data_IF_685740799577
#
_entry.id   IF_685740799577
#
_cell.length_a   1.000
_cell.length_b   1.000
_cell.length_c   1.000
_cell.angle_alpha   90.00
_cell.angle_beta   90.00
_cell.angle_gamma   90.00
#
_symmetry.space_group_name_H-M   'P 1'
#
loop_
_entity.id
_entity.type
_entity.pdbx_description
1 polymer ?
#
# COMPACT_ATOMS: atom_id res chain seq x y z
N UNK A 1 10.77 5.30 8.03
CA UNK A 1 10.48 4.11 9.13
C UNK A 1 11.90 2.81 8.84
N UNK A 2 12.87 2.78 10.02
CA UNK A 2 14.17 2.00 10.12
C UNK A 2 13.69 0.86 9.91
N UNK A 3 14.60 -0.12 8.85
CA UNK A 3 14.49 -1.13 8.94
C UNK A 3 13.34 -1.93 8.04
N UNK A 4 13.01 -2.74 7.75
CA UNK A 4 11.70 -3.64 7.40
C UNK A 4 12.01 -3.59 5.84
N UNK A 5 13.05 -3.68 5.35
CA UNK A 5 13.33 -4.49 4.38
C UNK A 5 12.60 -5.26 2.90
N UNK A 6 12.06 -5.89 3.34
CA UNK A 6 11.42 -7.29 3.07
C UNK A 6 9.55 -6.55 3.02
N UNK A 7 9.51 -6.18 3.53
CA UNK A 7 7.84 -4.87 3.84
C UNK A 7 7.97 -3.98 2.74
N UNK A 8 8.96 -3.29 2.97
CA UNK A 8 8.76 -2.18 1.94
C UNK A 8 9.64 -3.01 0.68
N UNK A 9 9.80 -3.90 0.07
CA UNK A 9 10.35 -4.34 -1.35
C UNK A 9 8.68 -4.90 -1.72
N UNK A 10 8.22 -5.70 -0.39
CA UNK A 10 6.64 -6.18 -1.25
C UNK A 10 6.07 -4.98 -1.29
N UNK A 11 5.91 -4.25 -0.65
CA UNK A 11 5.10 -2.75 -1.43
C UNK A 11 5.49 -2.41 -2.68
N UNK A 12 6.38 -1.92 -2.78
CA UNK A 12 7.27 -1.67 -3.49
C UNK A 12 7.24 -2.37 -4.95
N UNK A 13 7.08 -3.82 -5.08
CA UNK A 13 6.47 -4.76 -6.01
C UNK A 13 5.52 -4.64 -6.35
N UNK A 14 4.30 -4.69 -5.05
CA UNK A 14 2.90 -4.30 -5.25
C UNK A 14 2.50 -2.88 -6.51
N UNK A 15 3.30 -2.25 -6.03
CA UNK A 15 3.32 -0.60 -6.36
C UNK A 15 3.41 -0.49 -8.09
N UNK A 16 4.30 -1.62 -8.57
CA UNK A 16 5.05 -1.71 -9.69
C UNK A 16 4.41 -2.54 -10.42
N UNK A 17 3.53 -3.93 -9.84
CA UNK A 17 2.96 -4.82 -10.77
C UNK A 17 1.60 -5.04 -9.74
N UNK A 18 0.56 -4.56 -9.69
CA UNK A 18 -0.57 -4.98 -8.68
C UNK A 18 -1.11 -6.46 -9.11
N UNK A 19 -0.75 -7.00 -10.16
CA UNK A 19 -1.45 -8.55 -10.39
C UNK A 19 -0.10 -9.25 -9.68
N UNK A 20 0.78 -8.89 -8.65
CA UNK A 20 1.13 -9.76 -8.34
C UNK A 20 0.55 -10.13 -6.74
N UNK A 21 -0.53 -9.65 -6.60
CA UNK A 21 -1.25 -9.54 -5.29
C UNK A 21 -1.37 -9.10 -4.08
N UNK A 22 -2.25 -9.12 -3.37
CA UNK A 22 -2.19 -8.88 -1.88
C UNK A 22 -1.10 -9.23 -1.24
N UNK A 23 -0.03 -8.39 -0.56
CA UNK A 23 0.89 -8.19 0.57
C UNK A 23 0.28 -8.17 1.79
N UNK A 24 0.51 -9.59 2.48
CA UNK A 24 0.26 -9.89 3.79
C UNK A 24 1.64 -9.96 4.76
N UNK A 25 1.11 -8.49 5.87
CA UNK A 25 2.19 -8.23 6.38
C UNK A 25 2.02 -8.52 7.89
N UNK A 26 2.85 -9.47 8.78
CA UNK A 26 2.60 -10.11 9.79
C UNK A 26 4.11 -9.12 11.15
N UNK A 27 2.89 -9.56 12.29
CA UNK A 27 4.22 -9.14 13.35
C UNK A 27 3.58 -8.54 14.64
N UNK A 28 4.11 -8.20 15.61
CA UNK A 28 3.64 -7.97 17.07
C UNK A 28 3.12 -6.38 16.53
N UNK A 29 2.12 -6.01 17.85
CA UNK A 29 1.87 -4.52 17.51
C UNK A 29 2.99 -3.77 18.35
N UNK A 30 2.58 -2.60 17.08
CA UNK A 30 3.48 -1.58 17.75
C UNK A 30 4.93 -1.33 16.62
N UNK A 31 4.97 -2.67 15.31
CA UNK A 31 5.74 -2.44 14.63
C UNK A 31 5.91 -1.61 13.92
N UNK A 32 5.22 -0.70 13.58
CA UNK A 32 4.96 0.72 12.41
C UNK A 32 4.23 -0.21 11.48
N UNK A 33 3.42 -1.22 11.19
CA UNK A 33 3.23 -1.80 10.08
C UNK A 33 2.23 -1.06 9.14
N UNK A 34 0.81 -0.32 10.07
CA UNK A 34 -0.10 0.48 9.68
C UNK A 34 0.24 1.77 9.21
N UNK A 35 1.45 2.55 10.10
CA UNK A 35 1.98 3.48 9.58
C UNK A 35 2.83 3.68 8.34
N UNK A 36 3.80 2.59 7.84
CA UNK A 36 4.38 1.94 6.89
C UNK A 36 3.29 2.42 5.57
N UNK A 37 2.07 1.90 5.94
CA UNK A 37 1.24 1.53 4.86
C UNK A 37 0.46 2.63 3.93
N UNK A 38 0.33 3.65 5.41
CA UNK A 38 -0.05 5.12 5.16
C UNK A 38 0.73 6.05 4.33
N UNK A 39 2.00 6.28 4.59
CA UNK A 39 2.85 7.10 4.64
C UNK A 39 3.37 6.30 3.34
N UNK A 40 3.11 5.49 2.44
CA UNK A 40 3.23 5.06 0.91
C UNK A 40 2.13 5.41 0.46
N UNK A 41 0.78 5.17 0.71
CA UNK A 41 -0.40 5.60 0.01
C UNK A 41 -0.12 6.96 -0.39
N UNK A 42 0.38 7.79 0.82
CA UNK A 42 0.31 9.46 1.15
C UNK A 42 1.40 10.04 -0.48
N UNK A 43 2.37 8.84 -0.61
CA UNK A 43 3.12 9.15 -1.48
C UNK A 43 2.96 9.07 -3.26
N UNK A 44 1.38 7.76 -3.28
CA UNK A 44 1.24 7.59 -4.93
C UNK A 44 0.34 8.41 -5.14
N UNK A 45 0.48 8.99 -6.44
CA UNK A 45 -0.56 9.49 -7.24
C UNK A 45 -2.15 8.93 -7.16
N UNK A 46 -2.74 10.14 -6.97
CA UNK A 46 -4.37 10.27 -6.77
C UNK A 46 -4.76 9.36 -7.64
N UNK A 47 -5.60 8.07 -7.29
CA UNK A 47 -5.93 7.25 -8.50
C UNK A 47 -7.48 7.72 -8.87
N UNK A 48 -7.60 7.75 -10.47
CA UNK A 48 -8.73 7.93 -11.24
C UNK A 48 -9.74 7.16 -10.87
N UNK A 49 -10.80 7.82 -10.13
CA UNK A 49 -12.10 7.27 -9.96
C UNK A 49 -13.61 8.46 -10.34
N UNK A 50 -14.39 6.56 -10.34
CA UNK A 50 -15.96 7.44 -10.91
C UNK A 50 -16.28 8.74 -9.87
N UNK A 51 -16.25 9.75 -10.63
CA UNK A 51 -17.12 10.61 -9.65
C UNK A 51 -18.36 10.05 -8.76
N UNK A 52 -18.42 10.34 -7.45
CA UNK A 52 -19.69 10.12 -6.53
C UNK A 52 -19.77 8.26 -6.22
N UNK A 53 -18.74 7.91 -6.83
CA UNK A 53 -19.06 6.46 -6.40
C UNK A 53 -18.44 5.98 -5.14
N UNK A 54 -18.96 5.60 -3.75
CA UNK A 54 -18.60 4.90 -2.45
C UNK A 54 -17.29 3.86 -2.81
N UNK A 55 -17.55 3.29 -3.87
CA UNK A 55 -16.01 2.03 -3.98
C UNK A 55 -14.52 2.38 -4.72
N UNK A 56 -14.71 3.47 -5.03
CA UNK A 56 -13.27 3.81 -6.00
C UNK A 56 -13.34 2.71 -7.57
N UNK A 57 -14.26 2.70 -8.21
CA UNK A 57 -14.36 1.64 -9.24
C UNK A 57 -13.38 2.65 -9.79
N UNK A 58 -12.94 1.85 -10.73
CA UNK A 58 -11.82 2.46 -12.07
C UNK A 58 -13.02 3.09 -12.93
N UNK A 59 -12.43 3.81 -13.95
CA UNK A 59 -13.36 4.84 -14.91
C UNK A 59 -13.74 4.09 -16.18
#
# INVERSE_FOLDING_TARGET
IVGQEEMKLALLLNVIDPKIGGVMIMGDRGTGKSTTIRALADLLPEIDVIADDPFNSDP
#
